data_IF_522362014217
#
_entry.id   IF_522362014217
#
_cell.length_a   1.000
_cell.length_b   1.000
_cell.length_c   1.000
_cell.angle_alpha   90.00
_cell.angle_beta   90.00
_cell.angle_gamma   90.00
#
_symmetry.space_group_name_H-M   'P 1'
#
loop_
_entity.id
_entity.type
_entity.pdbx_description
1 polymer ?
#
# COMPACT_ATOMS: atom_id res chain seq x y z
N UNK A 1 -32.37 -22.63 -14.95
CA UNK A 1 -32.83 -21.60 -13.73
C UNK A 1 -33.19 -20.06 -13.75
N UNK A 2 -33.09 -19.52 -14.77
CA UNK A 2 -33.49 -17.79 -15.04
C UNK A 2 -35.27 -18.11 -14.66
N UNK A 3 -35.59 -17.47 -14.01
CA UNK A 3 -37.27 -17.58 -13.71
C UNK A 3 -37.53 -18.67 -12.54
N UNK A 4 -37.02 -19.19 -12.72
CA UNK A 4 -37.19 -20.51 -11.27
C UNK A 4 -37.05 -20.23 -10.07
N UNK A 5 -37.50 -20.72 -8.63
CA UNK A 5 -37.41 -20.67 -7.52
C UNK A 5 -36.60 -21.46 -7.20
N UNK A 6 -35.94 -21.25 -6.30
CA UNK A 6 -34.55 -21.45 -5.58
C UNK A 6 -35.06 -21.57 -3.82
N UNK A 7 -35.51 -22.60 -3.47
CA UNK A 7 -35.89 -22.29 -2.20
C UNK A 7 -36.94 -21.29 -1.98
N UNK A 8 -36.79 -20.04 -1.11
CA UNK A 8 -37.32 -19.10 -1.30
C UNK A 8 -36.97 -17.92 -2.47
N UNK A 9 -35.64 -18.03 -2.75
CA UNK A 9 -35.24 -16.91 -4.03
C UNK A 9 -35.64 -17.61 -5.26
N UNK A 10 -36.31 -16.32 -5.71
CA UNK A 10 -36.31 -16.14 -7.68
C UNK A 10 -35.67 -15.59 -8.16
N UNK A 11 -35.01 -16.44 -8.90
CA UNK A 11 -33.88 -15.96 -9.99
C UNK A 11 -33.99 -14.86 -11.09
N UNK A 12 -33.51 -14.01 -11.15
CA UNK A 12 -33.56 -13.19 -11.99
C UNK A 12 -32.88 -12.76 -12.90
N UNK A 13 -31.44 -12.45 -13.07
CA UNK A 13 -30.68 -12.82 -14.13
C UNK A 13 -29.17 -13.54 -13.45
N UNK A 14 -28.40 -13.78 -14.71
CA UNK A 14 -27.14 -14.72 -14.40
C UNK A 14 -26.10 -13.15 -14.18
N UNK A 15 -25.50 -13.08 -12.79
CA UNK A 15 -24.26 -11.44 -12.74
C UNK A 15 -23.29 -12.18 -13.56
N UNK A 16 -22.76 -12.80 -13.20
CA UNK A 16 -21.27 -13.95 -13.73
C UNK A 16 -21.23 -15.06 -13.03
N UNK A 17 -20.04 -15.99 -13.82
CA UNK A 17 -19.76 -17.53 -13.46
C UNK A 17 -18.11 -17.80 -13.79
N UNK A 18 -17.83 -19.04 -13.64
CA UNK A 18 -16.11 -19.05 -13.31
C UNK A 18 -16.00 -20.25 -12.56
N UNK A 19 -15.10 -20.92 -12.18
CA UNK A 19 -14.56 -21.88 -11.46
C UNK A 19 -14.75 -21.70 -10.06
N UNK A 20 -15.15 -20.99 -9.73
CA UNK A 20 -15.65 -20.97 -7.87
C UNK A 20 -17.50 -20.82 -7.82
N UNK A 21 -17.89 -21.44 -9.39
CA UNK A 21 -19.83 -21.41 -9.46
C UNK A 21 -19.89 -20.27 -10.12
N UNK A 22 -21.32 -20.49 -10.36
CA UNK A 22 -21.87 -19.29 -11.12
C UNK A 22 -23.17 -17.93 -9.81
N UNK A 23 -22.91 -16.90 -10.20
CA UNK A 23 -23.09 -15.82 -9.43
C UNK A 23 -24.88 -15.07 -10.11
N UNK A 24 -25.70 -15.58 -9.60
CA UNK A 24 -27.59 -14.70 -9.78
C UNK A 24 -27.99 -14.05 -9.20
N UNK A 25 -28.62 -12.91 -9.51
CA UNK A 25 -28.88 -12.10 -9.04
C UNK A 25 -30.67 -12.57 -8.42
N UNK A 26 -30.84 -12.70 -7.20
CA UNK A 26 -32.11 -13.27 -7.36
C UNK A 26 -33.14 -12.17 -5.98
N UNK A 27 -34.43 -12.30 -6.32
CA UNK A 27 -35.15 -11.83 -5.35
C UNK A 27 -35.49 -12.93 -3.95
N UNK A 28 -34.90 -12.67 -2.78
CA UNK A 28 -35.63 -13.20 -1.46
C UNK A 28 -37.35 -12.74 -1.40
N UNK A 29 -38.10 -13.66 -1.84
CA UNK A 29 -39.29 -13.56 -1.19
C UNK A 29 -39.67 -13.35 -0.28
N UNK A 30 -39.55 -13.96 0.83
CA UNK A 30 -39.92 -13.74 2.41
C UNK A 30 -39.37 -12.29 2.93
N UNK A 31 -38.03 -11.70 2.97
CA UNK A 31 -37.63 -10.23 2.61
C UNK A 31 -37.75 -9.29 1.95
N UNK A 32 -38.47 -9.73 0.70
CA UNK A 32 -38.57 -8.92 -0.72
C UNK A 32 -37.46 -8.05 -0.64
N UNK A 33 -36.47 -8.17 -1.02
CA UNK A 33 -35.00 -7.70 -1.36
C UNK A 33 -34.22 -8.37 -1.70
N UNK A 34 -33.37 -7.81 -2.91
CA UNK A 34 -32.23 -8.30 -3.87
C UNK A 34 -31.13 -9.24 -2.83
N UNK A 35 -30.92 -10.06 -3.59
CA UNK A 35 -29.63 -10.87 -3.38
C UNK A 35 -28.75 -11.69 -4.44
N UNK A 36 -27.24 -11.72 -3.75
CA UNK A 36 -26.61 -12.48 -5.25
C UNK A 36 -26.82 -13.98 -4.44
N UNK A 37 -26.99 -15.09 -5.13
CA UNK A 37 -26.89 -16.02 -5.27
C UNK A 37 -26.10 -17.01 -5.55
N UNK A 38 -24.81 -17.38 -4.93
CA UNK A 38 -23.66 -18.19 -5.40
C UNK A 38 -24.01 -19.56 -5.46
N UNK A 39 -23.71 -20.09 -6.43
CA UNK A 39 -23.85 -21.84 -6.48
C UNK A 39 -22.43 -22.15 -6.69
N UNK A 40 -22.29 -22.91 -6.00
CA UNK A 40 -21.28 -24.01 -6.04
C UNK A 40 -20.87 -24.86 -6.70
N UNK A 41 -19.65 -25.16 -7.46
CA UNK A 41 -19.73 -26.30 -8.73
C UNK A 41 -19.83 -27.51 -8.11
N UNK A 42 -20.37 -28.26 -9.40
CA UNK A 42 -20.51 -29.86 -8.60
C UNK A 42 -19.45 -30.53 -8.26
N UNK A 43 -18.21 -30.10 -9.10
CA UNK A 43 -17.10 -31.29 -8.33
C UNK A 43 -16.98 -31.01 -6.74
N UNK A 44 -17.32 -29.61 -6.11
CA UNK A 44 -17.00 -29.52 -4.89
C UNK A 44 -18.10 -30.18 -4.26
N UNK A 45 -19.78 -30.23 -4.67
CA UNK A 45 -20.81 -30.87 -4.14
C UNK A 45 -20.29 -32.36 -3.44
N UNK A 46 -19.58 -33.58 -4.79
CA UNK A 46 -19.16 -34.61 -4.88
C UNK A 46 -18.72 -34.83 -4.20
N UNK A 47 -17.57 -34.35 -3.61
CA UNK A 47 -16.66 -34.54 -2.57
C UNK A 47 -16.97 -34.10 -1.20
N UNK A 48 -17.35 -34.85 -0.29
CA UNK A 48 -18.46 -34.84 1.33
C UNK A 48 -17.32 -34.16 2.14
N UNK A 49 -15.97 -34.67 2.12
CA UNK A 49 -14.85 -34.04 2.94
C UNK A 49 -14.67 -32.26 2.53
N UNK A 50 -14.51 -31.66 1.27
CA UNK A 50 -14.85 -30.71 0.54
C UNK A 50 -15.68 -29.78 1.13
N UNK A 51 -16.89 -30.77 1.13
CA UNK A 51 -17.90 -29.85 0.88
C UNK A 51 -18.20 -29.42 2.34
N UNK A 52 -18.00 -30.59 3.60
CA UNK A 52 -18.06 -30.00 4.75
C UNK A 52 -17.29 -28.96 5.32
N UNK A 53 -15.86 -29.04 4.90
CA UNK A 53 -14.86 -27.93 4.94
C UNK A 53 -15.26 -26.65 4.73
N UNK A 54 -15.30 -26.80 3.27
CA UNK A 54 -16.42 -25.38 2.91
C UNK A 54 -17.34 -24.40 3.82
N UNK A 55 -18.70 -25.79 4.55
CA UNK A 55 -19.89 -25.09 4.98
C UNK A 55 -19.20 -24.76 6.16
N UNK A 56 -18.02 -25.45 6.85
CA UNK A 56 -17.86 -24.37 7.86
C UNK A 56 -17.04 -23.53 8.05
N UNK A 57 -15.94 -22.94 6.62
CA UNK A 57 -15.59 -21.95 6.45
C UNK A 57 -16.57 -20.75 6.24
N UNK A 58 -17.83 -21.42 5.38
CA UNK A 58 -18.32 -20.02 4.77
C UNK A 58 -19.47 -19.92 6.04
N UNK A 59 -19.98 -20.73 7.20
CA UNK A 59 -20.31 -20.76 8.71
C UNK A 59 -19.58 -19.59 9.43
N UNK A 60 -18.10 -20.05 9.34
CA UNK A 60 -17.37 -18.77 10.11
C UNK A 60 -17.30 -17.36 9.31
N UNK A 61 -17.43 -17.87 7.95
CA UNK A 61 -17.36 -16.12 7.20
C UNK A 61 -18.77 -15.60 7.48
N UNK A 62 -19.92 -15.81 7.75
CA UNK A 62 -20.79 -15.86 7.75
C UNK A 62 -21.48 -14.90 9.51
N UNK A 63 -20.65 -15.19 10.56
CA UNK A 63 -20.45 -14.75 11.21
C UNK A 63 -19.43 -13.23 10.96
N UNK A 64 -19.09 -12.85 10.44
CA UNK A 64 -18.53 -11.64 10.03
C UNK A 64 -19.90 -10.33 9.58
N UNK A 65 -19.88 -9.73 10.53
CA UNK A 65 -20.69 -8.65 10.26
C UNK A 65 -19.74 -7.27 10.59
N UNK A 66 -19.52 -6.90 9.03
CA UNK A 66 -18.73 -5.83 9.04
C UNK A 66 -19.00 -4.78 7.81
N UNK A 67 -19.10 -3.42 7.57
CA UNK A 67 -19.14 -2.56 6.71
C UNK A 67 -18.33 -3.08 5.27
N UNK A 68 -17.44 -3.44 5.34
CA UNK A 68 -16.14 -3.52 4.52
C UNK A 68 -16.15 -5.08 4.15
N UNK A 69 -17.10 -6.01 4.59
CA UNK A 69 -16.85 -7.44 4.49
C UNK A 69 -18.22 -7.76 3.89
N UNK A 70 -18.68 -8.25 2.62
CA UNK A 70 -19.51 -8.52 1.91
C UNK A 70 -20.31 -10.11 2.66
N UNK A 71 -21.67 -9.48 3.02
CA UNK A 71 -22.26 -10.50 4.37
C UNK A 71 -22.97 -11.46 3.18
N UNK A 72 -22.73 -12.78 4.13
CA UNK A 72 -23.38 -14.01 4.21
C UNK A 72 -24.86 -13.69 4.75
N UNK A 73 -25.83 -14.51 4.07
CA UNK A 73 -27.33 -14.03 4.36
C UNK A 73 -27.80 -15.70 5.47
N UNK A 74 -27.36 -16.78 4.10
CA UNK A 74 -27.52 -18.13 4.58
C UNK A 74 -26.41 -19.13 3.40
N UNK A 75 -26.55 -20.26 3.51
CA UNK A 75 -25.91 -21.24 3.18
C UNK A 75 -27.09 -22.21 3.27
N UNK A 76 -27.19 -22.35 1.87
CA UNK A 76 -28.59 -23.37 1.51
C UNK A 76 -28.64 -24.29 0.67
N UNK A 77 -29.39 -25.50 0.29
CA UNK A 77 -29.03 -26.65 -0.73
C UNK A 77 -30.50 -26.56 -1.42
N UNK A 78 -30.02 -26.95 -2.67
CA UNK A 78 -31.66 -26.50 -3.61
C UNK A 78 -31.41 -27.89 -4.36
N UNK A 79 -32.36 -28.94 -4.76
CA UNK A 79 -32.27 -30.08 -5.89
C UNK A 79 -30.88 -30.96 -5.81
N UNK A 80 -30.15 -30.95 -4.58
CA UNK A 80 -28.65 -31.29 -4.03
C UNK A 80 -27.40 -30.35 -4.58
N UNK A 81 -27.73 -29.21 -5.32
CA UNK A 81 -26.75 -28.11 -5.65
C UNK A 81 -27.03 -27.36 -4.28
N UNK A 82 -25.71 -26.82 -3.55
CA UNK A 82 -25.57 -26.07 -2.37
C UNK A 82 -25.17 -24.46 -2.87
N UNK A 83 -25.72 -23.47 -2.00
CA UNK A 83 -25.84 -22.18 -2.89
C UNK A 83 -25.73 -21.25 -1.43
N UNK A 84 -25.01 -20.40 -1.72
CA UNK A 84 -24.64 -19.32 -0.74
C UNK A 84 -25.46 -17.88 -1.02
N UNK A 85 -26.42 -17.34 -0.54
CA UNK A 85 -27.36 -15.92 -0.52
C UNK A 85 -26.48 -15.50 0.04
N UNK A 86 -25.97 -14.26 -0.74
CA UNK A 86 -25.54 -12.79 -0.06
C UNK A 86 -25.88 -11.35 -0.17
N UNK A 87 -25.10 -10.66 0.07
CA UNK A 87 -25.54 -9.36 -0.48
C UNK A 87 -25.25 -8.87 -1.87
N UNK A 88 -26.21 -8.46 -1.94
CA UNK A 88 -26.16 -7.91 -3.70
C UNK A 88 -25.34 -6.86 -3.76
N UNK A 89 -24.43 -6.30 -4.82
CA UNK A 89 -23.66 -5.62 -4.36
C UNK A 89 -23.76 -4.66 -5.78
N UNK A 90 -23.80 -3.15 -5.62
CA UNK A 90 -23.93 -2.85 -6.99
C UNK A 90 -22.20 -1.89 -6.92
N UNK A 91 -21.94 -2.24 -8.20
CA UNK A 91 -20.49 -1.73 -8.66
C UNK A 91 -19.99 -2.30 -9.22
N UNK A 92 -18.50 -2.69 -9.25
CA UNK A 92 -16.96 -3.18 -10.05
C UNK A 92 -16.29 -4.26 -9.09
N UNK A 93 -16.11 -5.10 -9.45
CA UNK A 93 -14.44 -5.61 -8.77
C UNK A 93 -13.55 -4.79 -8.77
N UNK A 94 -12.72 -5.08 -7.77
CA UNK A 94 -11.36 -3.61 -8.21
C UNK A 94 -10.42 -4.36 -9.12
N UNK A 95 -10.69 -5.73 -9.86
CA UNK A 95 -9.89 -5.82 -10.88
C UNK A 95 -10.44 -5.38 -12.38
N UNK A 96 -11.63 -4.87 -12.62
CA UNK A 96 -12.41 -4.14 -13.37
C UNK A 96 -11.98 -2.64 -12.79
N UNK A 97 -11.89 -2.18 -11.83
CA UNK A 97 -11.33 -0.70 -12.00
C UNK A 97 -9.80 -0.68 -12.17
N UNK A 98 -8.93 -1.39 -12.02
CA UNK A 98 -7.91 -0.83 -11.81
C UNK A 98 -7.99 -1.35 -13.64
N UNK A 99 -7.83 -1.83 -14.08
CA UNK A 99 -8.15 -2.38 -15.72
C UNK A 99 -6.94 -1.68 -16.27
N UNK A 100 -5.53 -2.07 -15.95
CA UNK A 100 -4.10 -2.11 -16.04
C UNK A 100 -3.60 -0.22 -16.23
N UNK A 101 -4.48 0.26 -15.17
CA UNK A 101 -4.08 1.38 -15.18
C UNK A 101 -3.99 2.01 -13.21
N UNK A 102 -3.20 2.74 -12.59
CA UNK A 102 -3.25 3.07 -11.71
C UNK A 102 -4.37 3.78 -11.23
N UNK A 103 -5.14 3.76 -10.56
CA UNK A 103 -5.76 4.60 -9.14
C UNK A 103 -5.08 5.49 -8.76
N UNK A 104 -6.44 6.77 -8.70
CA UNK A 104 -5.86 7.78 -8.02
C UNK A 104 -5.49 7.54 -6.50
N UNK A 105 -4.40 8.54 -5.92
CA UNK A 105 -3.81 8.19 -4.54
C UNK A 105 -5.14 8.13 -3.87
N UNK A 106 -5.84 9.27 -3.56
CA UNK A 106 -6.69 9.17 -2.86
C UNK A 106 -7.97 7.78 -2.59
N UNK A 107 -8.05 7.29 -3.73
CA UNK A 107 -8.62 6.16 -3.99
C UNK A 107 -7.67 4.98 -3.59
N UNK A 108 -6.94 4.90 -4.04
CA UNK A 108 -5.61 3.80 -3.43
C UNK A 108 -5.58 3.82 -2.04
N UNK A 109 -5.39 4.76 -1.07
CA UNK A 109 -5.53 5.27 0.28
C UNK A 109 -7.05 4.68 1.13
N UNK A 110 -7.68 5.44 0.59
CA UNK A 110 -9.44 4.98 0.99
C UNK A 110 -9.55 3.45 0.96
N UNK A 111 -9.47 3.09 0.03
CA UNK A 111 -10.12 1.49 -0.55
C UNK A 111 -8.88 0.81 0.34
N UNK A 112 -7.63 0.79 0.88
CA UNK A 112 -6.79 0.40 1.43
C UNK A 112 -6.98 0.31 3.04
N UNK A 113 -7.50 1.55 3.77
CA UNK A 113 -7.48 1.29 4.73
C UNK A 113 -8.73 0.51 5.01
N UNK A 114 -9.90 0.59 4.29
CA UNK A 114 -11.50 -0.35 4.47
C UNK A 114 -11.33 -1.54 4.45
N UNK A 115 -10.28 -2.18 3.43
CA UNK A 115 -9.93 -3.42 3.01
C UNK A 115 -8.92 -3.80 4.52
N UNK A 116 -8.09 -2.96 5.22
CA UNK A 116 -7.65 -3.23 6.41
C UNK A 116 -8.58 -3.19 7.10
N UNK A 117 -9.23 -2.69 7.52
CA UNK A 117 -10.33 -2.45 8.25
C UNK A 117 -11.26 -4.16 8.30
N UNK A 118 -11.70 -4.66 7.06
CA UNK A 118 -12.13 -5.84 7.08
C UNK A 118 -11.19 -6.78 7.30
N UNK A 119 -9.85 -7.07 7.43
CA UNK A 119 -8.82 -8.05 7.60
C UNK A 119 -8.83 -7.89 8.98
N UNK A 120 -8.80 -6.64 9.40
CA UNK A 120 -8.51 -6.70 10.55
C UNK A 120 -9.72 -7.67 11.79
N UNK A 121 -10.62 -7.17 11.15
CA UNK A 121 -12.13 -7.43 11.87
C UNK A 121 -12.05 -9.13 11.58
N UNK A 122 -11.65 -9.76 10.53
CA UNK A 122 -11.65 -11.39 10.69
C UNK A 122 -10.68 -11.68 10.91
N UNK A 123 -9.20 -11.09 10.89
CA UNK A 123 -7.94 -11.89 11.98
C UNK A 123 -8.40 -11.86 13.34
N UNK A 124 -9.11 -11.06 14.02
CA UNK A 124 -9.32 -11.20 15.40
C UNK A 124 -10.07 -12.45 15.88
N UNK A 125 -11.06 -12.47 15.01
CA UNK A 125 -11.80 -13.90 15.16
C UNK A 125 -11.31 -15.00 14.52
N UNK A 126 -10.27 -14.77 14.60
CA UNK A 126 -9.42 -16.43 13.61
C UNK A 126 -9.34 -16.62 12.45
N UNK A 127 -9.76 -15.54 11.25
CA UNK A 127 -10.69 -16.11 10.33
C UNK A 127 -9.40 -15.42 9.58
N UNK A 128 -8.85 -16.15 8.43
CA UNK A 128 -8.13 -15.37 7.42
C UNK A 128 -8.66 -15.63 6.32
N UNK A 129 -8.49 -15.17 5.35
CA UNK A 129 -9.18 -15.43 3.78
C UNK A 129 -8.41 -16.00 2.94
N UNK A 130 -7.15 -16.18 2.69
CA UNK A 130 -6.34 -17.08 2.14
C UNK A 130 -5.65 -16.51 0.46
N UNK A 131 -6.99 -15.76 0.24
CA UNK A 131 -7.18 -15.57 -1.56
C UNK A 131 -7.68 -14.00 -2.12
N UNK A 132 -6.53 -12.81 -1.08
CA UNK A 132 -7.00 -11.84 -1.52
C UNK A 132 -6.16 -11.64 -2.43
N UNK A 133 -7.05 -10.94 -3.56
CA UNK A 133 -6.90 -10.50 -5.17
C UNK A 133 -7.92 -9.98 -5.42
N UNK A 134 -7.63 -9.15 -6.56
CA UNK A 134 -8.58 -7.75 -7.09
C UNK A 134 -10.32 -8.12 -7.53
N UNK A 135 -10.05 -9.39 -7.92
CA UNK A 135 -11.58 -10.02 -8.57
C UNK A 135 -12.23 -10.58 -6.60
N UNK A 136 -11.42 -10.72 -5.78
CA UNK A 136 -12.31 -10.62 -4.56
C UNK A 136 -12.37 -9.37 -3.96
N UNK A 137 -12.22 -8.15 -4.15
CA UNK A 137 -12.07 -7.08 -3.92
C UNK A 137 -13.24 -6.01 -5.09
N UNK A 138 -14.40 -5.51 -4.32
CA UNK A 138 -15.66 -4.99 -4.82
C UNK A 138 -15.42 -3.56 -4.45
N UNK A 139 -15.56 -2.28 -5.14
CA UNK A 139 -16.11 -1.11 -4.96
C UNK A 139 -17.12 -0.91 -5.62
N UNK A 140 -18.13 -0.41 -4.37
CA UNK A 140 -19.25 -0.49 -4.65
C UNK A 140 -19.79 0.80 -5.58
N UNK A 141 -20.64 1.57 -6.16
CA UNK A 141 -20.73 2.78 -6.72
C UNK A 141 -21.21 3.42 -5.85
N UNK A 142 -21.05 3.48 -4.75
CA UNK A 142 -20.47 4.73 -3.34
C UNK A 142 -19.26 5.19 -3.49
N UNK A 143 -18.24 4.64 -4.03
CA UNK A 143 -17.03 4.40 -3.46
C UNK A 143 -16.28 3.23 -2.06
N UNK A 144 -17.60 2.38 -1.59
CA UNK A 144 -16.83 1.94 -0.56
C UNK A 144 -16.56 0.45 -0.93
N UNK A 145 -15.13 -0.08 0.00
CA UNK A 145 -14.00 -1.15 -0.55
C UNK A 145 -15.22 -2.11 0.18
N UNK A 146 -15.34 -3.43 -0.89
CA UNK A 146 -16.11 -4.53 0.38
C UNK A 146 -15.19 -6.11 0.05
N UNK A 147 -14.93 -6.69 1.11
CA UNK A 147 -13.73 -8.30 1.03
C UNK A 147 -14.93 -9.21 0.34
N UNK A 148 -14.87 -9.98 -0.68
CA UNK A 148 -15.56 -10.75 -1.19
C UNK A 148 -15.22 -12.44 -0.52
N UNK A 149 -15.45 -13.11 -0.50
CA UNK A 149 -15.17 -14.78 -0.77
C UNK A 149 -14.15 -14.77 0.41
N UNK A 150 -14.32 -14.89 1.72
CA UNK A 150 -13.73 -15.65 3.03
C UNK A 150 -13.02 -16.77 2.56
N UNK A 151 -11.42 -17.17 2.31
CA UNK A 151 -11.44 -18.74 2.66
C UNK A 151 -12.00 -19.76 1.57
N UNK A 152 -13.28 -19.46 1.30
CA UNK A 152 -13.81 -20.50 0.25
C UNK A 152 -13.26 -21.10 -1.12
N UNK A 153 -12.53 -20.33 -1.48
CA UNK A 153 -11.26 -21.00 -2.72
C UNK A 153 -10.50 -22.07 -2.51
N UNK A 154 -9.63 -21.67 -1.70
CA UNK A 154 -8.30 -22.93 -1.01
C UNK A 154 -8.40 -23.83 -0.70
N UNK A 155 -9.55 -24.80 -0.47
CA UNK A 155 -9.84 -25.97 -0.06
C UNK A 155 -9.93 -27.18 -1.62
N UNK A 156 -10.36 -26.69 -2.37
CA UNK A 156 -9.95 -26.97 -3.59
C UNK A 156 -8.43 -27.72 -4.31
N UNK A 157 -8.20 -26.95 -3.62
CA UNK A 157 -6.03 -26.72 -4.06
C UNK A 157 -5.51 -27.60 -3.14
N UNK A 158 -6.19 -28.04 -2.22
CA UNK A 158 -5.11 -28.48 -1.12
C UNK A 158 -5.67 -29.93 -1.62
N UNK A 159 -6.57 -30.63 -1.75
CA UNK A 159 -6.87 -32.20 -1.32
C UNK A 159 -5.80 -32.71 -3.14
N UNK A 160 -5.75 -31.56 -4.11
CA UNK A 160 -4.77 -32.38 -5.66
C UNK A 160 -3.43 -32.44 -4.77
N UNK A 161 -2.78 -31.94 -3.70
CA UNK A 161 -1.73 -32.26 -3.61
C UNK A 161 -1.87 -33.27 -2.03
N UNK A 162 -2.63 -33.29 -1.44
CA UNK A 162 -2.89 -34.58 -0.11
C UNK A 162 -3.04 -35.76 -0.98
N UNK A 163 -3.98 -36.09 -2.11
CA UNK A 163 -3.93 -37.60 -3.04
C UNK A 163 -2.46 -37.03 -3.54
N UNK A 164 -1.97 -36.83 -4.41
CA UNK A 164 -0.46 -36.66 -5.15
C UNK A 164 0.56 -37.06 -3.88
N UNK A 165 0.44 -36.92 -2.68
CA UNK A 165 1.12 -37.77 -1.71
C UNK A 165 0.90 -38.95 -1.11
N UNK A 166 0.10 -39.47 -1.58
CA UNK A 166 -0.43 -40.89 -1.13
C UNK A 166 -0.05 -42.05 -2.10
N UNK A 167 0.67 -41.81 -3.30
CA UNK A 167 1.04 -42.76 -4.14
C UNK A 167 2.87 -42.67 -4.18
N UNK A 168 3.64 -42.03 -3.21
CA UNK A 168 4.65 -42.53 -3.59
C UNK A 168 5.79 -41.47 -3.95
N UNK A 169 7.14 -41.27 -3.67
CA UNK A 169 7.78 -39.92 -3.67
C UNK A 169 8.24 -40.44 -5.33
N UNK A 170 8.22 -39.10 -6.27
CA UNK A 170 8.76 -39.44 -7.46
C UNK A 170 8.62 -37.76 -7.80
N UNK A 171 9.83 -37.13 -7.45
CA UNK A 171 9.69 -35.49 -7.18
C UNK A 171 9.87 -34.61 -8.73
N UNK A 172 9.94 -34.82 -9.42
CA UNK A 172 10.44 -34.11 -10.87
C UNK A 172 9.06 -34.51 -12.12
N UNK A 173 7.97 -34.74 -11.49
CA UNK A 173 7.01 -34.75 -12.82
C UNK A 173 5.36 -34.34 -12.78
N UNK A 174 5.20 -33.96 -11.40
CA UNK A 174 4.13 -33.84 -10.97
C UNK A 174 3.86 -32.43 -11.20
N UNK A 175 4.52 -31.08 -11.04
CA UNK A 175 4.05 -29.65 -10.76
C UNK A 175 3.85 -29.59 -11.82
N UNK A 176 3.47 -29.81 -13.29
CA UNK A 176 3.01 -29.51 -14.67
C UNK A 176 1.66 -29.30 -14.95
N UNK A 177 1.49 -31.01 -14.53
CA UNK A 177 0.41 -31.86 -15.32
C UNK A 177 -0.82 -31.46 -14.08
N UNK A 178 -0.75 -31.46 -12.47
CA UNK A 178 -1.92 -30.82 -12.02
C UNK A 178 -2.16 -29.31 -12.25
N UNK A 179 -1.75 -28.60 -12.50
CA UNK A 179 -1.72 -27.20 -12.19
C UNK A 179 -2.43 -26.73 -13.84
N UNK A 180 -2.56 -27.53 -14.74
CA UNK A 180 -3.46 -26.99 -16.19
C UNK A 180 -4.89 -27.55 -15.98
N UNK A 181 -5.29 -28.48 -15.07
CA UNK A 181 -6.69 -29.12 -14.85
C UNK A 181 -7.68 -28.40 -14.10
N UNK A 182 -7.32 -27.80 -13.33
CA UNK A 182 -8.05 -26.98 -11.92
C UNK A 182 -8.37 -25.61 -11.98
N UNK A 183 -8.74 -24.90 -13.38
CA UNK A 183 -8.82 -23.29 -13.15
C UNK A 183 -8.05 -22.39 -12.38
N UNK A 184 -6.92 -22.54 -12.54
CA UNK A 184 -5.89 -21.61 -11.56
C UNK A 184 -5.32 -21.10 -12.70
N UNK A 185 -6.32 -19.95 -13.46
CA UNK A 185 -5.73 -18.96 -14.26
C UNK A 185 -3.87 -18.62 -13.76
N UNK A 186 -3.10 -18.86 -14.73
CA UNK A 186 -2.30 -17.95 -14.48
C UNK A 186 -2.09 -16.30 -13.34
N UNK A 187 -3.08 -15.91 -14.07
CA UNK A 187 -3.56 -14.56 -13.30
C UNK A 187 -3.39 -15.12 -11.61
N UNK A 188 -3.94 -15.83 -10.85
CA UNK A 188 -4.43 -15.97 -9.69
C UNK A 188 -3.21 -16.51 -8.88
N UNK A 189 -2.03 -17.03 -9.34
CA UNK A 189 -0.51 -17.09 -8.77
C UNK A 189 -0.01 -15.86 -7.95
N UNK A 190 -0.18 -14.81 -8.58
CA UNK A 190 0.47 -13.35 -8.55
C UNK A 190 0.32 -12.70 -6.96
N UNK A 191 -0.66 -13.24 -6.29
CA UNK A 191 -0.97 -12.53 -5.13
C UNK A 191 -0.88 -13.88 -4.07
N UNK A 192 -0.09 -14.67 -4.22
CA UNK A 192 -0.02 -15.74 -3.33
C UNK A 192 1.20 -15.21 -2.49
N UNK A 193 1.28 -15.24 -1.61
CA UNK A 193 2.56 -15.08 -0.18
C UNK A 193 3.31 -16.34 -0.29
N UNK A 194 4.39 -16.02 0.15
CA UNK A 194 6.12 -16.89 0.11
C UNK A 194 5.66 -18.09 0.41
N UNK A 195 5.28 -18.16 1.80
CA UNK A 195 4.56 -19.53 2.59
C UNK A 195 3.52 -19.80 1.80
N UNK A 196 2.37 -19.20 1.33
CA UNK A 196 1.53 -19.97 0.24
C UNK A 196 2.28 -21.21 -0.69
N UNK A 197 3.30 -20.36 -1.44
CA UNK A 197 4.08 -21.10 -2.40
C UNK A 197 4.74 -21.89 -2.26
N UNK A 198 5.02 -22.41 -0.56
CA UNK A 198 6.03 -22.82 0.02
C UNK A 198 5.29 -23.94 0.73
N UNK A 199 3.74 -23.74 0.72
CA UNK A 199 3.05 -24.91 1.53
C UNK A 199 3.37 -25.01 3.11
N UNK A 200 3.78 -23.73 3.50
CA UNK A 200 3.97 -23.65 5.34
C UNK A 200 2.66 -23.39 6.01
N UNK A 201 2.84 -23.48 7.12
CA UNK A 201 1.51 -22.86 7.73
C UNK A 201 1.18 -21.27 7.49
N UNK A 202 -0.26 -21.07 7.74
CA UNK A 202 -0.40 -19.67 7.23
C UNK A 202 -1.48 -19.22 8.30
N UNK A 203 -1.12 -17.77 8.37
CA UNK A 203 -1.29 -17.19 9.41
C UNK A 203 -2.22 -15.15 8.93
N UNK A 204 -2.20 -15.18 9.42
CA UNK A 204 -2.66 -13.50 9.37
C UNK A 204 -2.35 -12.76 8.62
N UNK A 205 -0.49 -13.16 8.42
CA UNK A 205 -0.05 -12.46 7.47
C UNK A 205 0.39 -12.20 6.13
N UNK A 206 -0.48 -13.75 6.01
CA UNK A 206 -0.17 -14.06 4.79
C UNK A 206 -1.16 -13.51 3.47
N UNK A 207 -2.46 -12.75 4.33
CA UNK A 207 -3.37 -11.83 3.72
C UNK A 207 -2.62 -10.04 3.61
N UNK A 208 -2.18 -10.11 4.42
CA UNK A 208 -1.32 -8.99 4.82
C UNK A 208 -0.37 -8.77 3.16
N UNK A 209 0.24 -9.89 3.09
CA UNK A 209 1.24 -10.23 1.44
C UNK A 209 0.64 -10.18 0.16
N UNK A 210 -0.64 -10.57 0.35
CA UNK A 210 -1.71 -10.76 -0.46
C UNK A 210 -2.22 -9.73 -0.98
N UNK A 211 -2.58 -8.64 -0.08
CA UNK A 211 -2.93 -7.44 -0.07
C UNK A 211 -1.74 -6.01 -0.40
N UNK A 212 -0.53 -6.61 0.38
CA UNK A 212 0.54 -6.15 -0.34
C UNK A 212 0.52 -5.44 -2.01
N UNK A 213 0.56 -7.24 -2.99
CA UNK A 213 0.39 -7.30 -4.08
C UNK A 213 -0.92 -6.73 -4.91
N UNK A 214 -1.79 -6.49 -4.40
CA UNK A 214 -3.21 -5.74 -4.76
C UNK A 214 -2.58 -4.03 -4.45
N UNK A 215 -2.43 -3.52 -3.23
CA UNK A 215 -2.00 -2.03 -2.91
C UNK A 215 -0.83 -1.90 -4.21
N UNK A 216 0.30 -2.83 -4.56
CA UNK A 216 1.13 -1.96 -5.39
C UNK A 216 0.27 -2.16 -7.18
N UNK A 217 -0.84 -3.08 -7.02
CA UNK A 217 -1.51 -3.16 -8.50
C UNK A 217 -1.93 -1.78 -8.18
N UNK A 218 -2.93 -1.37 -7.64
CA UNK A 218 -3.37 -0.05 -7.43
C UNK A 218 -2.74 1.12 -7.67
N UNK A 219 -1.68 1.17 -6.87
CA UNK A 219 -0.67 1.93 -7.53
C UNK A 219 0.26 2.23 -8.71
N UNK A 220 0.41 1.22 -8.84
CA UNK A 220 1.18 1.12 -10.62
C UNK A 220 0.25 0.84 -11.74
N UNK A 221 -0.79 -0.38 -11.79
CA UNK A 221 -1.85 -0.72 -12.76
C UNK A 221 -0.92 -1.60 -13.22
N UNK A 222 0.35 -2.52 -12.78
CA UNK A 222 0.84 -3.68 -12.92
C UNK A 222 0.84 -4.59 -11.49
N UNK A 223 0.81 -5.88 -12.27
CA UNK A 223 1.26 -6.52 -11.10
C UNK A 223 2.63 -6.85 -10.29
N UNK A 224 2.79 -7.00 -9.03
CA UNK A 224 3.89 -7.05 -8.20
C UNK A 224 5.11 -8.35 -8.90
N UNK A 225 4.65 -9.40 -9.10
CA UNK A 225 5.18 -10.59 -9.63
C UNK A 225 4.19 -10.97 -10.57
N UNK A 226 4.74 -11.08 -11.91
CA UNK A 226 4.59 -11.80 -12.86
C UNK A 226 5.94 -12.54 -14.02
N UNK A 227 5.10 -13.37 -14.30
CA UNK A 227 6.41 -14.17 -15.03
C UNK A 227 5.31 -14.71 -15.97
N UNK A 228 6.83 -15.40 -17.16
CA UNK A 228 6.30 -16.05 -18.52
C UNK A 228 5.46 -17.29 -18.34
N UNK A 229 5.86 -18.35 -17.09
CA UNK A 229 5.11 -19.30 -16.43
C UNK A 229 4.56 -19.07 -15.36
N UNK A 230 4.36 -20.07 -14.86
CA UNK A 230 3.67 -20.18 -13.00
C UNK A 230 5.36 -20.56 -12.45
N UNK A 231 6.01 -21.35 -12.48
CA UNK A 231 7.40 -21.65 -12.02
C UNK A 231 7.87 -19.54 -12.12
N UNK A 232 8.41 -19.15 -13.09
CA UNK A 232 8.90 -18.26 -13.18
C UNK A 232 8.38 -16.88 -11.76
N UNK A 233 6.91 -16.81 -11.51
CA UNK A 233 6.29 -16.28 -11.01
C UNK A 233 6.41 -16.71 -9.61
N UNK A 234 6.06 -18.06 -9.22
CA UNK A 234 6.60 -18.40 -7.74
C UNK A 234 7.96 -18.21 -7.29
N UNK A 235 9.07 -17.95 -8.51
CA UNK A 235 10.50 -17.84 -7.93
C UNK A 235 10.51 -16.20 -8.08
N UNK A 236 9.85 -15.43 -8.76
CA UNK A 236 9.43 -13.94 -8.48
C UNK A 236 9.09 -14.02 -6.62
N UNK A 237 7.51 -13.97 -6.59
CA UNK A 237 7.58 -14.21 -5.08
C UNK A 237 8.39 -14.29 -4.03
N UNK A 238 9.57 -15.76 -4.33
CA UNK A 238 10.16 -16.47 -3.52
C UNK A 238 11.26 -15.88 -2.72
N UNK A 239 11.40 -14.76 -4.31
CA UNK A 239 13.01 -14.22 -4.23
C UNK A 239 13.31 -13.02 -4.67
N UNK A 240 12.14 -12.44 -5.66
CA UNK A 240 12.83 -11.58 -5.93
C UNK A 240 11.63 -10.24 -5.47
N UNK A 241 12.37 -9.20 -5.30
CA UNK A 241 11.99 -7.99 -4.71
C UNK A 241 10.90 -7.35 -5.99
N UNK A 242 10.20 -6.24 -5.91
CA UNK A 242 9.59 -5.89 -7.06
C UNK A 242 9.85 -4.70 -7.22
N UNK A 243 9.54 -4.41 -8.86
CA UNK A 243 10.15 -2.36 -9.15
C UNK A 243 9.59 -2.30 -8.71
N UNK A 244 10.12 -0.95 -7.75
CA UNK A 244 10.08 0.24 -7.46
C UNK A 244 8.53 1.04 -7.63
N UNK A 245 7.58 1.14 -6.46
CA UNK A 245 6.41 1.49 -7.49
C UNK A 245 6.49 3.24 -7.77
N UNK A 246 7.24 3.65 -7.15
CA UNK A 246 8.24 4.95 -7.76
C UNK A 246 8.43 5.49 -9.26
N UNK A 247 9.48 4.13 -9.65
CA UNK A 247 9.82 3.91 -10.60
C UNK A 247 8.59 4.13 -11.76
N UNK A 248 7.24 3.28 -11.86
CA UNK A 248 6.41 3.05 -12.36
C UNK A 248 5.37 4.07 -12.50
N UNK A 249 5.31 5.01 -11.64
CA UNK A 249 4.17 5.81 -11.07
C UNK A 249 5.08 6.78 -10.05
N UNK A 250 5.39 8.20 -10.45
CA UNK A 250 5.95 9.34 -10.01
C UNK A 250 4.77 9.84 -9.30
N UNK A 251 3.56 9.74 -9.34
CA UNK A 251 2.67 10.51 -8.36
C UNK A 251 2.47 9.92 -6.61
N UNK A 252 2.98 8.47 -7.11
CA UNK A 252 2.71 7.60 -5.44
C UNK A 252 3.50 8.05 -4.91
N UNK A 253 3.36 8.94 -2.95
CA UNK A 253 3.77 9.19 -2.37
C UNK A 253 5.04 8.40 -1.80
N UNK A 254 5.97 8.40 -1.23
CA UNK A 254 7.31 7.60 -0.68
C UNK A 254 6.53 7.04 0.68
N UNK A 255 5.61 7.50 1.22
CA UNK A 255 5.02 6.75 2.18
C UNK A 255 4.24 5.68 1.68
N UNK A 256 3.47 6.25 0.40
CA UNK A 256 3.09 4.50 0.52
C UNK A 256 3.76 3.72 -0.30
N UNK A 257 4.73 3.99 -1.29
CA UNK A 257 6.21 3.25 -1.33
C UNK A 257 6.47 2.20 -0.18
N UNK A 258 6.90 2.43 1.23
CA UNK A 258 7.51 1.98 2.52
C UNK A 258 5.96 1.16 2.51
N UNK A 259 4.98 1.32 2.92
CA UNK A 259 3.50 1.06 3.25
C UNK A 259 4.20 -0.33 2.53
N UNK A 260 4.24 -0.38 1.00
CA UNK A 260 4.11 -1.51 -0.30
C UNK A 260 5.01 -2.25 0.28
N UNK A 261 6.05 -1.56 0.09
CA UNK A 261 7.56 -2.45 0.72
C UNK A 261 7.27 -3.56 1.64
N UNK A 262 7.38 -2.66 3.21
CA UNK A 262 6.78 -3.62 4.07
C UNK A 262 5.76 -4.79 3.57
N UNK A 263 4.65 -4.49 3.39
CA UNK A 263 3.90 -5.43 2.87
C UNK A 263 4.01 -6.66 2.35
N UNK A 264 5.14 -6.64 1.39
CA UNK A 264 5.99 -7.56 0.19
C UNK A 264 7.19 -7.88 0.92
N UNK A 265 7.51 -7.69 1.81
CA UNK A 265 8.94 -8.61 2.86
C UNK A 265 8.54 -10.10 2.58
N UNK A 266 9.96 -10.79 2.39
CA UNK A 266 9.55 -12.04 1.87
C UNK A 266 9.68 -12.97 3.44
N UNK A 267 10.57 -12.23 4.27
CA UNK A 267 10.17 -12.83 5.76
C UNK A 267 8.78 -12.53 6.51
N UNK A 268 7.98 -13.19 6.80
CA UNK A 268 6.54 -12.79 7.75
C UNK A 268 6.69 -11.98 9.07
N UNK A 269 7.89 -11.92 10.03
CA UNK A 269 8.43 -10.94 11.17
C UNK A 269 8.93 -9.92 10.70
N UNK A 270 9.26 -9.59 9.53
CA UNK A 270 9.61 -8.19 9.12
C UNK A 270 8.63 -7.32 8.77
N UNK A 271 7.47 -8.29 8.51
CA UNK A 271 5.79 -7.46 7.53
C UNK A 271 5.46 -7.13 8.96
N UNK A 272 4.26 -6.24 8.08
CA UNK A 272 3.11 -5.42 9.40
C UNK A 272 2.51 -7.54 10.17
N UNK A 273 2.76 -7.10 10.78
CA UNK A 273 2.05 -8.07 12.30
C UNK A 273 0.64 -8.17 12.48
N UNK A 274 0.04 -7.47 12.29
CA UNK A 274 -1.72 -6.80 11.84
C UNK A 274 -2.26 -5.89 10.89
N UNK A 275 -3.56 -6.38 10.16
CA UNK A 275 -4.26 -5.36 9.67
C UNK A 275 -4.12 -4.27 10.30
N UNK A 276 -4.28 -3.84 11.74
CA UNK A 276 -4.46 -2.28 12.52
C UNK A 276 -3.15 -2.05 11.77
N UNK A 277 -1.68 -2.50 12.27
CA UNK A 277 -1.03 -1.49 11.99
C UNK A 277 -0.80 -1.23 10.49
N UNK A 278 -1.25 -1.91 9.25
CA UNK A 278 -0.72 -1.24 8.10
C UNK A 278 -2.51 -0.23 8.23
N UNK A 279 -3.48 -0.72 8.91
CA UNK A 279 -4.15 0.99 8.94
C UNK A 279 -4.00 1.51 9.06
N UNK A 280 -3.26 1.76 10.25
CA UNK A 280 -2.89 3.33 11.38
C UNK A 280 -1.72 3.77 10.59
N UNK A 281 -0.89 3.18 9.41
CA UNK A 281 0.29 3.90 8.92
C UNK A 281 -0.84 4.56 7.73
N UNK A 282 -1.63 3.35 6.92
CA UNK A 282 -2.10 4.16 5.57
C UNK A 282 -3.09 5.74 6.44
N UNK A 283 -3.74 5.37 7.41
CA UNK A 283 -4.36 6.59 8.15
C UNK A 283 -3.16 8.05 8.36
N UNK A 284 -2.36 7.68 8.57
CA UNK A 284 -1.04 8.62 8.96
C UNK A 284 -0.92 9.53 7.51
N UNK A 285 -0.76 8.48 6.76
CA UNK A 285 -0.62 8.89 5.11
C UNK A 285 -1.77 9.75 4.67
N UNK A 286 -3.22 9.27 5.08
CA UNK A 286 -3.96 10.01 4.43
C UNK A 286 -3.97 11.31 5.05
N UNK A 287 -3.85 11.72 6.12
CA UNK A 287 -3.80 12.85 6.97
C UNK A 287 -2.85 13.58 6.91
N UNK A 288 -1.54 13.34 5.85
CA UNK A 288 -0.24 13.88 5.35
C UNK A 288 -0.70 14.35 4.11
N UNK A 289 -1.87 13.85 3.32
CA UNK A 289 -1.94 13.94 2.19
C UNK A 289 -2.88 15.54 2.05
N UNK A 290 -3.63 15.18 2.94
CA UNK A 290 -4.90 16.05 3.18
C UNK A 290 -4.26 17.13 3.78
N UNK A 291 -2.81 17.11 4.74
CA UNK A 291 -2.62 18.95 4.99
C UNK A 291 -1.93 19.28 4.02
N UNK A 292 -1.27 18.47 3.52
CA UNK A 292 -0.70 18.83 1.89
C UNK A 292 -1.72 19.94 1.19
N UNK A 293 -2.34 19.34 0.67
CA UNK A 293 -3.47 19.93 -0.12
C UNK A 293 -4.14 20.86 0.30
N UNK A 294 -4.49 21.25 1.69
CA UNK A 294 -4.97 22.46 2.29
C UNK A 294 -3.64 23.53 2.38
N UNK A 295 -2.67 22.82 2.78
CA UNK A 295 -1.19 24.17 2.59
C UNK A 295 -1.40 24.54 0.69
N UNK A 296 -1.55 23.62 0.40
CA UNK A 296 -1.67 24.09 -1.25
C UNK A 296 -2.80 24.97 -1.83
N UNK A 297 -3.72 24.82 -1.20
CA UNK A 297 -4.97 25.43 -1.60
C UNK A 297 -5.46 26.56 -0.71
N UNK A 298 -4.47 26.98 0.69
CA UNK A 298 -4.12 27.94 1.58
C UNK A 298 -3.35 29.10 0.62
N UNK A 299 -2.12 28.24 0.25
CA UNK A 299 -1.19 28.90 -0.42
C UNK A 299 -1.93 29.17 -2.12
N UNK A 300 -2.43 28.98 -2.85
CA UNK A 300 -3.23 29.61 -3.86
C UNK A 300 -4.36 30.42 -3.20
N UNK A 301 -5.02 30.31 -2.16
CA UNK A 301 -6.00 31.08 -1.79
C UNK A 301 -5.47 32.40 -1.38
N UNK A 302 -4.06 32.67 -0.41
CA UNK A 302 -2.63 33.29 -0.45
C UNK A 302 -2.71 34.00 -1.67
N UNK A 303 -3.50 34.86 -2.52
CA UNK A 303 -3.47 35.64 -3.78
C UNK A 303 -2.30 36.71 -3.30
N UNK A 304 -1.95 37.56 -4.21
CA UNK A 304 -1.26 38.41 -3.53
C UNK A 304 -1.37 39.63 -3.05
N UNK A 305 -2.47 39.88 -2.64
CA UNK A 305 -3.15 40.86 -2.40
C UNK A 305 -2.59 40.51 -0.44
N UNK A 306 -2.58 39.24 0.30
CA UNK A 306 -2.31 39.26 1.54
C UNK A 306 -0.69 39.53 1.65
N UNK A 307 0.27 39.52 0.96
CA UNK A 307 1.43 39.98 0.86
C UNK A 307 1.54 41.30 0.88
N UNK A 308 0.95 42.31 -0.07
CA UNK A 308 0.55 43.17 -0.37
C UNK A 308 0.01 44.17 1.22
N UNK A 309 -0.32 43.57 1.99
CA UNK A 309 -1.13 44.18 3.01
C UNK A 309 -0.20 44.45 3.84
N UNK A 310 0.79 42.88 4.30
CA UNK A 310 1.83 43.45 4.99
C UNK A 310 2.86 43.41 4.70
N UNK A 311 3.18 43.83 3.73
CA UNK A 311 4.51 44.77 3.14
C UNK A 311 3.99 45.85 2.56
N UNK A 312 2.63 46.40 2.81
CA UNK A 312 1.98 47.76 3.53
C UNK A 312 2.60 47.83 4.82
N UNK A 313 2.08 47.46 5.72
CA UNK A 313 1.87 47.34 7.25
C UNK A 313 3.58 48.17 7.45
N UNK A 314 4.56 46.70 7.34
CA UNK A 314 5.98 46.62 7.11
C UNK A 314 6.73 48.30 6.66
N UNK A 315 6.22 48.48 5.22
CA UNK A 315 6.57 49.67 4.93
C UNK A 315 5.91 51.12 5.82
N UNK A 316 5.30 51.08 6.18
CA UNK A 316 4.00 52.44 7.27
C UNK A 316 5.11 51.95 8.26
N UNK A 317 5.43 50.97 9.04
CA UNK A 317 6.24 50.68 10.31
C UNK A 317 7.69 51.68 10.12
N UNK A 318 8.95 50.50 8.74
CA UNK A 318 9.56 51.08 8.22
C UNK A 318 9.57 52.59 8.26
N UNK A 319 8.67 53.70 7.55
CA UNK A 319 8.37 54.58 7.92
C UNK A 319 8.33 55.52 8.67
N UNK A 320 7.19 54.92 9.60
CA UNK A 320 7.47 55.64 10.97
C UNK A 320 8.71 55.39 12.03
N UNK A 321 9.09 54.37 11.86
CA UNK A 321 10.78 54.27 12.37
C UNK A 321 11.55 54.94 11.85
N UNK A 322 11.50 55.38 10.03
CA UNK A 322 12.38 56.56 9.68
C UNK A 322 12.09 57.72 9.95
N UNK A 323 10.79 58.21 10.46
CA UNK A 323 10.35 59.56 10.61
C UNK A 323 10.82 59.48 12.17
N UNK A 324 10.78 58.88 12.95
CA UNK A 324 10.90 58.56 14.68
C UNK A 324 12.53 58.54 14.36
N UNK A 325 13.12 58.20 13.77
CA UNK A 325 14.96 57.58 13.95
C UNK A 325 15.43 59.34 13.39
N UNK A 326 14.51 59.94 12.32
CA UNK A 326 14.81 61.19 11.54
C UNK A 326 14.72 62.07 12.75
N UNK A 327 13.90 62.42 13.11
CA UNK A 327 13.21 63.27 14.36
C UNK A 327 14.27 63.12 15.35
N UNK A 328 14.74 61.60 15.95
CA UNK A 328 16.09 61.69 16.91
C UNK A 328 16.96 62.45 16.85
N UNK A 329 17.13 62.09 15.55
CA UNK A 329 18.67 61.97 15.22
C UNK A 329 19.31 64.06 14.87
N UNK A 330 18.03 64.21 14.64
CA UNK A 330 17.75 65.84 13.84
C UNK A 330 17.51 66.75 15.60
N UNK A 331 16.66 65.77 16.60
CA UNK A 331 16.80 66.07 18.22
C UNK A 331 18.21 66.00 18.67
N UNK A 332 19.15 65.02 18.64
CA UNK A 332 20.31 64.66 19.21
C UNK A 332 21.26 65.33 18.41
N UNK A 333 20.83 65.89 16.92
CA UNK A 333 22.08 66.64 16.61
C UNK A 333 22.43 68.26 17.30
N UNK A 334 21.30 68.87 18.15
CA UNK A 334 21.08 69.73 18.86
C UNK A 334 22.01 69.81 19.97
N UNK A 335 21.71 68.56 20.72
CA UNK A 335 22.00 68.25 22.34
C UNK A 335 23.02 67.39 22.32
N UNK A 336 24.18 67.21 21.56
CA UNK A 336 25.75 66.62 21.75
C UNK A 336 26.50 67.09 22.57
N UNK A 337 27.69 66.47 23.14
CA UNK A 337 28.72 66.37 23.35
C UNK A 337 29.39 65.51 22.90
N UNK A 338 30.30 65.38 22.68
CA UNK A 338 31.56 63.94 21.65
C UNK A 338 31.36 62.99 22.65
N UNK A 339 31.44 61.69 22.33
CA UNK A 339 31.74 60.86 23.01
C UNK A 339 32.33 59.76 21.68
N UNK A 340 33.26 59.29 21.76
CA UNK A 340 33.52 57.74 20.93
C UNK A 340 32.72 56.58 20.75
N UNK A 341 33.06 56.02 19.72
CA UNK A 341 32.66 54.93 19.55
C UNK A 341 33.69 53.74 19.43
N UNK A 342 32.76 52.48 20.24
CA UNK A 342 33.64 51.46 19.81
C UNK A 342 33.81 50.74 18.58
N UNK A 343 34.40 50.08 18.15
CA UNK A 343 34.74 49.42 16.70
C UNK A 343 33.75 48.28 17.53
N UNK A 344 32.55 47.06 16.49
CA UNK A 344 32.18 46.31 16.15
C UNK A 344 33.63 45.19 14.88
N UNK A 345 33.88 43.87 15.63
CA UNK A 345 34.33 43.43 14.99
C UNK A 345 33.89 42.50 13.65
N UNK A 346 34.28 42.80 12.73
CA UNK A 346 33.86 42.61 11.16
C UNK A 346 33.84 40.79 10.79
N UNK A 347 32.83 40.19 10.80
CA UNK A 347 33.32 39.05 10.64
C UNK A 347 33.86 38.26 9.45
N UNK A 348 34.92 37.92 9.29
CA UNK A 348 35.84 37.70 8.34
C UNK A 348 35.04 36.48 7.31
N UNK A 349 34.96 36.16 6.61
CA UNK A 349 34.48 34.92 5.77
C UNK A 349 35.69 34.53 5.37
N UNK A 350 36.35 33.43 5.43
CA UNK A 350 37.20 32.52 5.13
C UNK A 350 36.70 31.35 4.58
N UNK A 351 37.62 31.62 3.35
CA UNK A 351 37.30 29.75 2.62
C UNK A 351 37.96 28.73 3.64
N UNK A 352 37.33 27.62 3.84
CA UNK A 352 37.90 26.10 4.65
C UNK A 352 38.54 25.62 3.71
N UNK A 353 38.11 25.18 2.20
CA UNK A 353 38.52 24.11 1.18
C UNK A 353 39.01 25.30 0.32
N UNK A 354 40.20 24.28 -0.78
CA UNK A 354 40.63 25.13 -2.08
C UNK A 354 40.55 24.10 -3.23
N UNK A 355 39.20 23.38 -3.31
CA UNK A 355 38.35 23.00 -3.97
C UNK A 355 38.15 23.46 -5.33
N UNK A 356 38.94 23.15 -6.50
CA UNK A 356 38.60 23.69 -7.87
C UNK A 356 37.32 23.76 -8.57
N UNK A 357 36.71 24.34 -9.41
CA UNK A 357 35.39 24.39 -9.70
C UNK A 357 35.44 23.46 -10.58
N UNK A 358 36.15 22.60 -11.27
CA UNK A 358 35.52 21.33 -11.72
C UNK A 358 35.59 20.01 -10.66
N UNK A 359 36.13 20.36 -9.22
CA UNK A 359 35.97 19.31 -8.37
C UNK A 359 34.88 20.21 -6.87
N UNK A 360 33.80 19.89 -6.98
CA UNK A 360 33.22 20.82 -5.63
C UNK A 360 33.18 19.81 -4.46
N UNK A 361 33.40 20.33 -3.22
CA UNK A 361 32.75 19.81 -2.21
C UNK A 361 30.78 19.68 -2.03
N UNK A 362 30.77 18.30 -2.27
CA UNK A 362 29.02 18.03 -1.86
C UNK A 362 28.77 17.90 -0.92
N UNK A 363 29.48 17.23 0.08
CA UNK A 363 29.13 17.05 1.41
C UNK A 363 29.87 17.78 2.26
N UNK A 364 29.58 17.98 3.68
CA UNK A 364 30.69 18.63 4.68
C UNK A 364 29.97 18.73 6.05
N UNK A 365 30.75 18.26 7.01
CA UNK A 365 30.39 18.42 8.45
C UNK A 365 31.57 18.67 9.20
N UNK A 366 31.05 19.43 10.16
CA UNK A 366 32.36 20.08 11.25
C UNK A 366 31.59 19.53 12.71
N UNK A 367 33.17 18.68 13.45
CA UNK A 367 33.03 17.84 14.60
C UNK A 367 32.54 19.24 15.63
N UNK A 368 31.70 18.45 16.51
CA UNK A 368 31.03 19.22 17.92
C UNK A 368 32.19 20.16 18.49
N UNK A 369 33.39 19.67 18.64
CA UNK A 369 34.43 20.39 18.88
C UNK A 369 34.99 21.45 18.58
N UNK A 370 34.58 21.33 16.85
CA UNK A 370 34.92 22.43 15.66
C UNK A 370 36.70 22.47 15.86
N UNK A 371 37.38 21.27 15.55
CA UNK A 371 38.51 20.95 15.12
C UNK A 371 38.33 20.42 13.78
N UNK A 372 37.51 19.44 13.27
CA UNK A 372 37.42 18.39 12.29
C UNK A 372 36.70 19.03 11.52
N UNK A 373 37.23 19.44 10.27
CA UNK A 373 35.90 19.15 9.13
C UNK A 373 35.76 17.92 7.89
N UNK A 374 35.38 17.23 7.92
CA UNK A 374 35.26 15.97 7.21
C UNK A 374 34.17 16.65 6.02
N UNK A 375 34.57 16.44 4.86
CA UNK A 375 33.98 16.66 3.70
C UNK A 375 34.71 15.43 2.28
N UNK A 376 33.44 15.48 1.44
CA UNK A 376 33.48 14.99 0.17
C UNK A 376 33.51 15.56 -1.15
N UNK A 377 34.05 15.25 -2.10
CA UNK A 377 34.56 15.15 -3.41
C UNK A 377 33.90 14.55 -4.68
N UNK A 378 34.53 14.98 -5.40
CA UNK A 378 34.65 13.46 -6.58
C UNK A 378 35.81 12.23 -6.53
N UNK A 379 36.95 12.58 -5.41
CA UNK A 379 38.02 12.02 -5.26
C UNK A 379 37.94 11.35 -3.95
N UNK A 380 37.62 11.51 -3.11
CA UNK A 380 37.07 10.86 -2.03
C UNK A 380 36.38 11.71 -0.72
N UNK A 381 37.17 10.67 0.01
CA UNK A 381 36.51 11.93 1.26
C UNK A 381 37.68 11.96 1.90
N UNK A 382 37.46 13.43 2.77
CA UNK A 382 38.78 14.16 3.38
C UNK A 382 38.15 14.45 4.95
N UNK A 383 39.22 14.33 5.82
CA UNK A 383 39.40 15.02 6.92
C UNK A 383 40.21 15.99 7.10
N UNK A 384 39.96 17.41 7.85
CA UNK A 384 40.61 18.61 7.67
C UNK A 384 40.64 19.11 8.64
N UNK A 385 42.00 19.06 9.82
CA UNK A 385 42.34 19.67 10.60
C UNK A 385 41.93 21.19 10.75
N UNK A 386 41.21 21.96 11.12
CA UNK A 386 40.73 23.35 11.48
C UNK A 386 41.96 24.32 11.95
N UNK A 387 43.22 23.62 12.60
CA UNK A 387 44.07 24.39 13.68
C UNK A 387 45.49 24.41 12.46
N UNK A 388 45.78 23.14 11.85
CA UNK A 388 46.72 23.36 11.18
C UNK A 388 46.56 23.36 10.04
N UNK A 389 45.38 23.15 9.01
CA UNK A 389 45.11 22.93 7.38
C UNK A 389 45.30 21.87 7.10
N UNK A 390 45.49 21.07 7.99
CA UNK A 390 46.31 19.44 7.49
C UNK A 390 44.91 18.66 6.73
N UNK A 391 44.85 17.88 5.66
CA UNK A 391 44.03 17.32 5.22
C UNK A 391 44.39 15.63 4.87
N UNK A 392 43.59 14.54 5.42
CA UNK A 392 43.89 13.50 5.16
C UNK A 392 42.64 13.06 4.54
N UNK A 393 43.00 12.07 3.69
CA UNK A 393 42.36 11.02 3.08
C UNK A 393 41.68 9.81 3.63
N UNK A 394 40.68 9.51 3.57
CA UNK A 394 39.70 8.23 4.16
C UNK A 394 39.76 7.10 3.12
N UNK A 395 40.75 6.05 3.67
CA UNK A 395 40.69 4.92 2.72
C UNK A 395 39.44 4.29 2.97
N UNK A 396 38.55 4.50 1.41
CA UNK A 396 37.27 3.88 0.99
C UNK A 396 37.43 2.40 1.08
N UNK A 397 36.36 1.32 1.10
CA UNK A 397 36.72 0.20 1.23
C UNK A 397 36.15 -0.24 -0.86
N UNK A 398 36.85 -1.19 -0.98
CA UNK A 398 37.17 -1.71 -2.04
C UNK A 398 35.85 -1.29 -2.91
N UNK A 399 35.33 -1.71 -4.22
CA UNK A 399 34.19 -0.97 -4.41
C UNK A 399 33.08 -0.07 -4.76
N UNK A 400 33.10 0.83 -3.60
CA UNK A 400 32.53 2.25 -3.41
C UNK A 400 32.49 3.24 -4.31
N UNK A 401 31.74 3.36 -5.12
CA UNK A 401 31.46 4.26 -6.36
C UNK A 401 30.60 5.48 -5.89
N UNK A 402 30.88 6.59 -5.82
CA UNK A 402 30.32 7.87 -5.89
C UNK A 402 29.39 7.93 -7.06
N UNK A 403 27.59 7.81 -6.87
CA UNK A 403 26.92 8.28 -7.86
C UNK A 403 26.12 9.37 -7.39
#
# INVERSE_FOLDING_TARGET
MLGSAVSHYRVIEKLGGGGMGVVYRAEDLVLRRQVALKFLPEKLTTDKRALERFLREARAAAALNHPHICTIYEIGEHEGQHFIAMELLEGVTLKHRIAARPLPKQEVVESAMQISDALDAAHSKGIIHRDIKPANLFITARGQAKVLDFGLAKLMSHEARETAAADGPTIDATIEDNLTDTGTTVGTVAYMSPEQVRGQELDARTDLFSFGTVLYEMSTGRQAFSGQSTALTYEAILHHAPTSPIRINSEIPLKLEEIIEKTLEKDRELRYQSAGELRADLKRLKRDMESVELRLAAGLAAGPRAVQWWRNKQALVIAVIAISTFAAVFAGHWLQPTRSRPEQPMLQQRSITTNPTENPVYAAAISPDGRYLAYADFTGVFVRLLETGETHSLPLPEGFCFR
#
